data_IF_744935117487
#
_entry.id   IF_744935117487
#
_cell.length_a   1.000
_cell.length_b   1.000
_cell.length_c   1.000
_cell.angle_alpha   90.00
_cell.angle_beta   90.00
_cell.angle_gamma   90.00
#
_symmetry.space_group_name_H-M   'P 1'
#
loop_
_entity.id
_entity.type
_entity.pdbx_description
1 polymer ?
#
# COMPACT_ATOMS: atom_id res chain seq x y z
N UNK A 1 -5.67 3.55 -53.34
CA UNK A 1 -4.03 4.25 -53.33
C UNK A 1 -3.70 4.87 -51.79
N UNK A 2 -2.81 4.21 -51.35
CA UNK A 2 -2.08 5.35 -50.14
C UNK A 2 -2.68 5.95 -49.13
N UNK A 3 -2.69 5.68 -47.73
CA UNK A 3 -2.38 6.45 -46.29
C UNK A 3 -2.60 7.56 -46.17
N UNK A 4 -3.13 8.04 -44.61
CA UNK A 4 -2.07 7.39 -44.38
C UNK A 4 -2.99 7.77 -42.42
N UNK A 5 -2.26 7.00 -41.68
CA UNK A 5 -2.41 7.24 -40.11
C UNK A 5 -1.91 8.35 -39.99
N UNK A 6 -2.72 9.03 -38.61
CA UNK A 6 -1.63 9.85 -37.43
C UNK A 6 -2.47 9.39 -35.79
N UNK A 7 -1.76 8.56 -35.27
CA UNK A 7 -2.05 8.38 -34.30
C UNK A 7 -1.77 9.33 -33.08
N UNK A 8 -2.63 9.41 -31.60
CA UNK A 8 -1.58 10.37 -30.41
C UNK A 8 -2.53 11.34 -30.37
N UNK A 9 -3.80 11.08 -29.46
CA UNK A 9 -3.30 11.92 -27.86
C UNK A 9 -4.35 11.55 -27.08
N UNK A 10 -3.80 10.20 -26.41
CA UNK A 10 -4.32 9.58 -25.23
C UNK A 10 -3.88 10.84 -24.51
N UNK A 11 -4.84 11.81 -23.57
CA UNK A 11 -4.81 12.80 -22.48
C UNK A 11 -4.35 11.83 -21.52
N UNK A 12 -3.44 11.86 -21.06
CA UNK A 12 -2.55 11.38 -19.53
C UNK A 12 -3.76 12.22 -18.86
N UNK A 13 -5.06 11.44 -18.11
CA UNK A 13 -5.96 11.50 -17.56
C UNK A 13 -5.31 10.82 -16.18
N UNK A 14 -5.00 11.63 -15.17
CA UNK A 14 -4.08 11.42 -13.52
C UNK A 14 -5.41 10.43 -12.87
N UNK A 15 -5.41 9.11 -12.94
CA UNK A 15 -6.25 7.95 -12.67
C UNK A 15 -6.28 8.23 -11.18
N UNK A 16 -6.99 8.77 -10.19
CA UNK A 16 -7.20 8.71 -9.14
C UNK A 16 -6.61 7.47 -8.24
N UNK A 17 -6.10 7.12 -7.69
CA UNK A 17 -5.70 6.16 -6.72
C UNK A 17 -6.06 4.78 -7.50
N UNK A 18 -5.86 4.19 -8.67
CA UNK A 18 -6.23 2.73 -9.30
C UNK A 18 -5.76 1.44 -8.20
N UNK A 19 -7.20 1.31 -7.45
CA UNK A 19 -6.76 0.59 -6.53
C UNK A 19 -7.18 -1.27 -7.31
N UNK A 20 -6.18 -2.02 -8.02
CA UNK A 20 -6.34 -3.35 -8.26
C UNK A 20 -7.11 -3.92 -7.63
N UNK A 21 -8.71 -4.31 -7.92
CA UNK A 21 -9.32 -5.56 -7.48
C UNK A 21 -8.46 -7.08 -7.08
N UNK A 22 -7.90 -7.11 -6.17
CA UNK A 22 -6.97 -8.82 -5.31
C UNK A 22 -5.92 -7.89 -5.34
N UNK A 23 -5.88 -6.65 -5.11
CA UNK A 23 -4.25 -6.22 -4.82
C UNK A 23 -3.86 -6.19 -2.85
N UNK A 24 -2.74 -6.59 -2.20
CA UNK A 24 -2.99 -7.41 -0.40
C UNK A 24 -3.32 -5.43 0.00
N UNK A 25 -4.17 -5.93 0.61
CA UNK A 25 -4.88 -4.61 2.13
C UNK A 25 -4.17 -4.73 3.19
N UNK A 26 -3.36 -3.86 3.15
CA UNK A 26 -2.36 -3.80 4.58
C UNK A 26 -3.61 -3.60 5.94
N UNK A 27 -4.50 -2.12 5.57
CA UNK A 27 -4.98 -1.91 6.65
C UNK A 27 -6.58 -1.37 5.79
N UNK A 28 -7.51 -1.79 5.90
CA UNK A 28 -9.16 -1.23 5.27
C UNK A 28 -9.88 -0.22 6.00
N UNK A 29 -9.06 0.14 7.42
CA UNK A 29 -9.55 1.19 8.36
C UNK A 29 -9.46 2.48 7.48
N UNK A 30 -10.70 3.13 7.82
CA UNK A 30 -10.60 5.00 7.24
C UNK A 30 -9.08 5.71 8.06
N UNK A 31 -9.11 6.71 7.84
CA UNK A 31 -7.65 7.29 8.84
C UNK A 31 -6.20 6.84 8.71
N UNK A 32 -6.48 5.67 7.70
CA UNK A 32 -4.33 5.41 7.54
C UNK A 32 -4.21 6.17 6.21
N UNK A 33 -2.88 7.03 6.47
CA UNK A 33 -1.60 7.80 5.84
C UNK A 33 -0.67 7.26 5.54
N UNK A 34 0.02 8.12 4.74
CA UNK A 34 1.74 8.20 4.75
C UNK A 34 2.43 7.01 5.03
N UNK A 35 2.17 6.07 4.35
CA UNK A 35 3.29 4.85 4.23
C UNK A 35 4.64 5.14 3.75
N UNK A 36 5.75 4.94 4.20
CA UNK A 36 7.25 4.84 3.85
C UNK A 36 7.07 3.06 3.91
N UNK A 37 8.24 2.71 3.38
CA UNK A 37 8.66 1.12 3.13
C UNK A 37 10.29 1.12 2.88
N UNK A 38 10.42 -0.11 3.66
CA UNK A 38 11.87 -0.67 2.91
C UNK A 38 11.75 -2.06 2.65
N UNK A 39 12.68 -2.66 1.78
CA UNK A 39 12.99 -3.77 2.03
C UNK A 39 14.14 -4.60 2.49
N UNK A 40 13.86 -5.82 3.67
CA UNK A 40 15.12 -6.05 3.84
C UNK A 40 15.60 -7.26 3.23
N UNK A 41 16.78 -7.95 3.72
CA UNK A 41 17.77 -8.84 2.82
C UNK A 41 17.30 -9.94 2.81
N UNK A 42 16.34 -10.47 3.66
CA UNK A 42 15.22 -11.81 3.27
C UNK A 42 14.20 -11.48 2.54
N UNK A 43 14.00 -10.40 1.58
CA UNK A 43 12.82 -9.83 1.33
C UNK A 43 11.36 -10.08 1.59
N UNK A 44 11.85 -9.63 3.05
CA UNK A 44 9.87 -9.25 3.58
C UNK A 44 10.51 -7.15 3.37
N UNK A 45 8.97 -6.85 2.74
CA UNK A 45 8.55 -5.63 2.72
C UNK A 45 8.02 -4.83 3.88
N UNK A 46 8.59 -4.06 4.41
CA UNK A 46 7.94 -3.59 5.90
C UNK A 46 7.42 -2.28 5.15
N UNK A 47 6.12 -1.74 5.92
CA UNK A 47 5.24 -0.75 5.29
C UNK A 47 5.02 -0.02 7.04
N UNK A 48 5.41 0.82 7.09
CA UNK A 48 5.10 1.77 8.32
C UNK A 48 4.38 2.97 7.69
N UNK A 49 3.23 3.13 8.76
CA UNK A 49 1.95 3.98 8.26
C UNK A 49 1.51 4.70 9.87
N UNK A 50 0.85 5.85 9.49
CA UNK A 50 -0.19 6.25 10.49
C UNK A 50 -1.58 5.69 10.50
N UNK A 51 -2.30 5.83 11.66
CA UNK A 51 -3.72 5.24 11.85
C UNK A 51 -4.20 6.82 12.79
N UNK A 52 -5.39 7.34 12.27
CA UNK A 52 -5.62 8.16 12.62
C UNK A 52 -4.64 8.98 13.31
N UNK A 53 -4.29 10.09 12.57
CA UNK A 53 -3.16 11.14 12.63
C UNK A 53 -3.24 11.77 13.79
N UNK A 54 -4.64 12.69 13.98
CA UNK A 54 -4.61 13.50 14.74
C UNK A 54 -5.64 13.58 16.16
N UNK A 55 -6.18 12.13 15.70
CA UNK A 55 -7.08 11.63 17.35
C UNK A 55 -6.21 10.50 17.94
N UNK A 56 -5.85 9.58 17.38
CA UNK A 56 -5.25 8.54 18.06
C UNK A 56 -3.59 8.25 17.88
N UNK A 57 -3.15 8.97 16.87
CA UNK A 57 -1.40 9.16 16.75
C UNK A 57 -0.67 7.82 16.76
N UNK A 58 -1.71 6.94 16.37
CA UNK A 58 -0.55 5.12 16.39
C UNK A 58 0.25 5.42 15.31
N UNK A 59 1.36 4.56 15.17
CA UNK A 59 1.79 4.30 14.14
C UNK A 59 2.00 2.80 13.94
N UNK A 60 1.54 2.07 13.03
CA UNK A 60 1.81 1.04 12.81
C UNK A 60 2.55 0.64 11.80
N UNK A 61 2.78 -0.34 11.90
CA UNK A 61 3.62 -1.98 10.35
C UNK A 61 3.28 -2.82 10.14
N UNK A 62 3.56 -2.86 8.62
CA UNK A 62 3.01 -4.36 7.84
C UNK A 62 4.02 -4.88 7.17
N UNK A 63 4.07 -6.02 7.65
CA UNK A 63 5.14 -6.91 7.23
C UNK A 63 4.84 -7.85 5.99
N UNK A 64 5.54 -7.90 5.16
CA UNK A 64 4.72 -8.87 4.04
C UNK A 64 5.71 -9.35 2.98
N UNK A 65 5.98 -10.37 1.98
CA UNK A 65 6.60 -10.60 0.58
C UNK A 65 5.84 -10.18 -0.61
N UNK A 66 6.63 -9.61 -2.18
CA UNK A 66 5.98 -9.21 -2.72
C UNK A 66 5.11 -10.25 -3.60
N UNK A 67 5.45 -12.07 -3.16
CA UNK A 67 4.43 -12.75 -3.53
C UNK A 67 2.95 -12.13 -3.02
N UNK A 68 3.25 -12.40 -1.41
CA UNK A 68 1.41 -12.06 -0.76
C UNK A 68 0.56 -10.86 -1.46
N UNK A 69 1.77 -9.74 -1.80
CA UNK A 69 1.29 -8.65 -2.73
C UNK A 69 0.17 -9.44 -3.88
N UNK A 70 1.15 -9.77 -4.64
CA UNK A 70 0.87 -10.37 -5.94
C UNK A 70 -0.33 -11.18 -5.61
N UNK A 71 -0.73 -12.14 -5.13
CA UNK A 71 -1.71 -12.60 -4.96
C UNK A 71 -2.91 -12.16 -4.19
N UNK A 72 -2.48 -10.88 -3.48
CA UNK A 72 -3.72 -9.85 -2.74
C UNK A 72 -3.54 -10.78 -1.22
N UNK A 73 -3.48 -11.79 -1.15
CA UNK A 73 -3.70 -12.64 0.01
C UNK A 73 -2.82 -13.25 1.02
N UNK A 74 -2.47 -12.93 2.50
CA UNK A 74 -1.55 -13.18 3.09
C UNK A 74 -1.48 -14.66 2.81
N UNK A 75 -0.14 -15.40 2.03
CA UNK A 75 -0.08 -16.68 2.09
C UNK A 75 0.58 -17.48 2.44
N UNK A 76 1.08 -16.80 3.38
CA UNK A 76 2.15 -17.28 4.56
C UNK A 76 1.74 -16.71 6.09
N UNK A 77 2.38 -16.97 7.69
CA UNK A 77 2.49 -17.13 8.40
C UNK A 77 3.48 -15.97 9.20
N UNK A 78 3.68 -15.18 7.91
CA UNK A 78 5.39 -14.39 8.03
C UNK A 78 4.50 -13.01 7.45
N UNK A 79 2.82 -12.60 6.91
CA UNK A 79 2.37 -11.84 6.58
C UNK A 79 2.11 -10.84 8.24
N UNK A 80 2.46 -10.36 8.72
CA UNK A 80 1.79 -8.86 10.25
C UNK A 80 1.62 -8.16 9.35
N UNK A 81 -0.02 -7.87 9.71
CA UNK A 81 -0.54 -6.35 9.30
C UNK A 81 -0.75 -6.08 10.81
N UNK A 82 -0.96 -4.51 10.55
CA UNK A 82 -1.68 -3.77 11.87
C UNK A 82 -0.90 -3.74 12.87
N UNK A 83 0.60 -3.76 12.92
CA UNK A 83 1.25 -3.90 14.09
C UNK A 83 1.70 -2.90 14.88
N UNK A 84 1.46 -2.70 16.27
CA UNK A 84 1.72 -1.36 16.87
C UNK A 84 3.20 -0.92 17.09
N UNK A 85 3.77 0.31 16.60
CA UNK A 85 5.00 0.64 16.56
C UNK A 85 4.98 1.74 17.99
N UNK A 86 4.18 2.72 17.73
CA UNK A 86 3.88 3.97 18.80
C UNK A 86 2.65 4.19 18.98
N UNK A 87 1.97 4.28 19.99
CA UNK A 87 0.25 4.73 20.42
C UNK A 87 0.66 6.38 21.66
N UNK A 88 0.56 7.47 21.12
CA UNK A 88 0.85 8.42 21.40
C UNK A 88 -0.77 9.17 22.15
N UNK A 89 -1.83 8.42 22.31
CA UNK A 89 -3.21 8.98 22.16
C UNK A 89 -3.15 9.17 23.86
N UNK A 90 -2.29 9.21 24.84
CA UNK A 90 -2.30 9.09 26.37
C UNK A 90 -1.36 10.35 26.49
N UNK A 91 -0.90 10.91 25.64
CA UNK A 91 -0.12 11.99 26.05
C UNK A 91 -1.01 13.66 25.85
#
# INVERSE_FOLDING_TARGET
MRSASLAQRAAGEAQPHRQKNGALRLDERTGVSYPDGQHDADGVIHIIYDYNRTKDRRILIASFREEDAAKGKPIRDAVKLRQMVSDASNE
#
